data_IF_786053826690
#
_entry.id   IF_786053826690
#
_cell.length_a   1.000
_cell.length_b   1.000
_cell.length_c   1.000
_cell.angle_alpha   90.00
_cell.angle_beta   90.00
_cell.angle_gamma   90.00
#
_symmetry.space_group_name_H-M   'P 1'
#
loop_
_entity.id
_entity.type
_entity.pdbx_description
1 polymer ?
#
# COMPACT_ATOMS: atom_id res chain seq x y z
N UNK A 1 -5.15 -3.68 -14.79
CA UNK A 1 -6.00 -4.54 -15.23
C UNK A 1 -5.74 -5.90 -14.85
N UNK A 2 -5.29 -6.54 -16.73
CA UNK A 2 -4.69 -7.63 -16.59
C UNK A 2 -3.87 -8.56 -15.57
N UNK A 3 -3.43 -7.64 -14.69
CA UNK A 3 -2.18 -8.30 -13.96
C UNK A 3 -2.88 -8.87 -12.53
N UNK A 4 -3.58 -7.58 -11.85
CA UNK A 4 -4.60 -7.97 -10.90
C UNK A 4 -5.69 -9.62 -11.29
N UNK A 5 -5.97 -9.40 -11.96
CA UNK A 5 -7.34 -10.64 -12.45
C UNK A 5 -6.19 -11.77 -12.58
N UNK A 6 -4.90 -11.59 -13.07
CA UNK A 6 -4.31 -13.31 -12.66
C UNK A 6 -3.83 -13.64 -11.55
N UNK A 7 -3.35 -12.64 -10.26
CA UNK A 7 -3.04 -12.43 -9.33
C UNK A 7 -4.58 -12.81 -8.44
N UNK A 8 -5.53 -12.33 -8.58
CA UNK A 8 -6.89 -12.95 -7.76
C UNK A 8 -7.09 -14.47 -8.41
N UNK A 9 -7.38 -15.14 -9.19
CA UNK A 9 -6.94 -16.40 -9.90
C UNK A 9 -5.92 -16.95 -9.56
N UNK A 10 -4.91 -16.83 -8.90
CA UNK A 10 -4.09 -17.64 -8.19
C UNK A 10 -4.40 -17.89 -6.87
N UNK A 11 -4.70 -16.63 -6.50
CA UNK A 11 -5.15 -16.45 -4.76
C UNK A 11 -6.57 -17.55 -4.53
N UNK A 12 -7.72 -17.53 -5.43
CA UNK A 12 -8.62 -18.59 -5.49
C UNK A 12 -8.10 -19.72 -5.64
N UNK A 13 -7.15 -20.14 -6.68
CA UNK A 13 -6.89 -21.47 -7.13
C UNK A 13 -6.03 -22.23 -5.77
N UNK A 14 -5.01 -21.30 -5.23
CA UNK A 14 -4.23 -21.68 -3.84
C UNK A 14 -5.26 -21.67 -2.76
N UNK A 15 -6.73 -20.91 -2.36
CA UNK A 15 -7.39 -21.12 -1.58
C UNK A 15 -8.42 -22.41 -1.41
N UNK A 16 -8.44 -22.74 -2.65
CA UNK A 16 -9.28 -24.04 -2.90
C UNK A 16 -8.71 -25.13 -2.94
N UNK A 17 -7.48 -24.82 -3.34
CA UNK A 17 -5.93 -26.08 -3.16
C UNK A 17 -6.12 -26.55 -1.58
N UNK A 18 -5.99 -25.14 -0.46
CA UNK A 18 -5.98 -25.75 0.66
C UNK A 18 -6.88 -26.13 1.82
N UNK A 19 -8.25 -25.65 1.04
CA UNK A 19 -9.23 -25.54 1.75
C UNK A 19 -10.61 -25.91 0.96
N UNK A 20 -10.94 -26.33 -0.48
CA UNK A 20 -11.53 -26.51 -0.75
C UNK A 20 -12.97 -25.38 -1.06
N UNK A 21 -12.55 -24.45 -0.30
CA UNK A 21 -13.81 -23.21 -0.28
C UNK A 21 -13.44 -22.23 -1.78
N UNK A 22 -14.47 -22.07 -1.95
CA UNK A 22 -14.42 -21.41 -3.44
C UNK A 22 -14.94 -20.11 -3.04
N UNK A 23 -13.82 -18.94 -3.38
CA UNK A 23 -14.10 -17.61 -2.85
C UNK A 23 -14.30 -16.55 -4.28
N UNK A 24 -15.12 -15.63 -4.57
CA UNK A 24 -15.14 -15.54 -6.20
C UNK A 24 -14.12 -13.96 -6.16
N UNK A 25 -13.83 -14.26 -7.35
CA UNK A 25 -12.57 -13.18 -7.57
C UNK A 25 -12.60 -11.91 -7.21
N UNK A 26 -14.30 -11.04 -7.41
CA UNK A 26 -14.39 -9.83 -7.23
C UNK A 26 -13.70 -9.47 -5.64
N UNK A 27 -14.36 -10.83 -5.03
CA UNK A 27 -13.94 -10.74 -3.22
C UNK A 27 -12.89 -10.60 -3.32
N UNK A 28 -11.79 -11.23 -3.39
CA UNK A 28 -10.22 -11.68 -3.22
C UNK A 28 -9.94 -9.59 -3.74
N UNK A 29 -10.25 -9.46 -4.73
CA UNK A 29 -10.07 -8.06 -5.24
C UNK A 29 -10.26 -6.86 -4.46
N UNK A 30 -11.47 -7.23 -3.58
CA UNK A 30 -12.18 -5.78 -2.58
C UNK A 30 -11.10 -6.29 -1.64
N UNK A 31 -10.73 -7.40 -0.84
CA UNK A 31 -10.15 -7.34 0.49
C UNK A 31 -8.62 -7.21 -0.08
N UNK A 32 -7.95 -7.61 -1.25
CA UNK A 32 -7.04 -7.14 -1.43
C UNK A 32 -6.08 -5.71 -2.14
N UNK A 33 -7.15 -5.47 -2.77
CA UNK A 33 -7.01 -3.81 -3.57
C UNK A 33 -5.95 -2.88 -2.45
N UNK A 34 -6.30 -2.45 -1.38
CA UNK A 34 -5.34 -1.04 -0.73
C UNK A 34 -3.85 -2.27 -0.23
N UNK A 35 -3.65 -3.50 -0.33
CA UNK A 35 -2.52 -3.84 0.21
C UNK A 35 -1.96 -4.03 -1.26
N UNK A 36 -2.00 -4.03 -2.10
CA UNK A 36 -1.33 -3.21 -3.96
C UNK A 36 -1.34 -2.01 -3.36
N UNK A 37 -1.89 -1.24 -3.50
CA UNK A 37 -1.84 0.42 -3.53
C UNK A 37 -0.69 0.74 -2.45
N UNK A 38 -0.78 0.32 -1.35
CA UNK A 38 0.17 0.04 0.14
C UNK A 38 1.70 -0.08 -0.43
N UNK A 39 2.11 -1.22 -0.95
CA UNK A 39 3.12 -1.70 -1.76
C UNK A 39 3.88 -1.16 -2.65
N UNK A 40 2.56 -0.74 -3.62
CA UNK A 40 3.23 0.45 -4.93
C UNK A 40 3.47 1.65 -3.83
N UNK A 41 2.78 2.36 -3.29
CA UNK A 41 3.10 3.63 -2.40
C UNK A 41 4.45 3.08 -1.41
N UNK A 42 4.86 1.79 -1.28
CA UNK A 42 6.33 2.32 -0.74
C UNK A 42 7.01 1.51 -1.54
N UNK A 43 6.74 1.15 -2.47
CA UNK A 43 8.28 1.36 -3.71
C UNK A 43 8.14 2.89 -3.90
N UNK A 44 7.30 3.61 -4.63
CA UNK A 44 7.42 5.26 -4.52
C UNK A 44 8.55 5.73 -3.73
N UNK A 45 8.26 5.41 -2.43
CA UNK A 45 8.52 6.01 -1.17
C UNK A 45 10.44 5.55 -1.11
N UNK A 46 10.28 4.56 -1.09
CA UNK A 46 11.57 3.64 -1.30
C UNK A 46 12.76 4.15 -1.89
N UNK A 47 12.31 3.69 -3.36
CA UNK A 47 12.79 4.53 -4.83
C UNK A 47 13.27 6.08 -4.55
N UNK A 48 12.00 6.64 -4.04
CA UNK A 48 12.46 8.28 -3.77
C UNK A 48 13.63 8.54 -2.54
N UNK A 49 13.96 7.65 -1.69
CA UNK A 49 14.29 7.94 -0.23
C UNK A 49 15.79 7.14 -0.47
N UNK A 50 16.11 6.31 -1.44
CA UNK A 50 17.38 5.39 -1.85
C UNK A 50 17.82 6.18 -2.58
N UNK A 51 17.37 7.10 -3.68
CA UNK A 51 18.21 7.86 -4.40
C UNK A 51 18.80 9.29 -3.78
N UNK A 52 18.16 8.89 -2.67
CA UNK A 52 18.76 10.26 -1.63
C UNK A 52 19.73 9.52 -0.63
N UNK A 53 19.99 8.42 -1.07
CA UNK A 53 21.25 7.91 -0.26
C UNK A 53 20.88 7.29 1.13
N UNK A 54 19.34 6.92 1.19
CA UNK A 54 18.56 6.44 3.05
C UNK A 54 18.79 5.00 2.18
N UNK A 55 19.02 4.25 3.15
CA UNK A 55 19.18 2.66 2.93
C UNK A 55 17.47 1.99 2.61
N UNK A 56 17.24 0.90 2.38
CA UNK A 56 15.79 0.44 1.76
C UNK A 56 15.17 -0.19 2.97
N UNK A 57 16.19 -0.95 3.77
CA UNK A 57 15.49 -0.59 5.25
C UNK A 57 15.16 0.36 6.01
N UNK A 58 15.89 1.19 6.03
CA UNK A 58 15.23 2.55 6.85
C UNK A 58 14.25 3.28 6.31
N UNK A 59 14.27 3.44 4.79
CA UNK A 59 13.44 3.79 4.05
C UNK A 59 11.94 3.20 4.49
N UNK A 60 12.03 1.95 3.93
CA UNK A 60 10.48 0.87 4.57
C UNK A 60 10.19 1.35 5.71
N UNK A 61 11.30 1.16 6.68
CA UNK A 61 11.01 1.31 8.06
C UNK A 61 10.04 3.00 8.64
N UNK A 62 10.22 3.84 8.21
CA UNK A 62 10.16 5.37 7.65
C UNK A 62 8.74 5.31 7.40
N UNK A 63 8.40 4.44 5.91
CA UNK A 63 7.16 4.99 5.77
C UNK A 63 6.18 3.61 6.24
N UNK A 64 6.54 2.80 6.81
CA UNK A 64 5.53 2.06 7.86
C UNK A 64 4.99 2.94 9.09
N UNK A 65 6.13 3.97 10.05
CA UNK A 65 5.64 4.30 10.52
C UNK A 65 5.23 5.86 10.47
N UNK A 66 5.05 6.48 8.96
CA UNK A 66 4.57 7.20 8.29
C UNK A 66 3.13 6.80 8.34
N UNK A 67 2.91 5.67 7.89
CA UNK A 67 1.23 5.02 7.29
C UNK A 67 0.54 4.56 8.57
N UNK A 68 1.17 4.02 9.54
CA UNK A 68 0.76 3.61 10.65
C UNK A 68 0.74 4.77 11.86
N UNK A 69 1.33 5.81 11.87
CA UNK A 69 1.09 7.00 12.62
C UNK A 69 -0.52 7.75 12.96
N UNK A 70 -0.63 7.80 13.91
CA UNK A 70 -2.38 8.13 14.49
C UNK A 70 -2.51 9.80 13.85
N UNK A 71 -3.76 9.86 13.85
CA UNK A 71 -4.17 11.08 12.95
C UNK A 71 -5.16 11.79 13.63
N UNK A 72 -5.43 12.99 13.34
CA UNK A 72 -7.10 13.77 14.00
C UNK A 72 -8.19 13.27 14.15
N UNK A 73 -8.51 12.12 13.26
CA UNK A 73 -9.83 11.23 13.07
C UNK A 73 -9.14 9.80 13.54
N UNK A 74 -8.39 9.32 14.24
CA UNK A 74 -7.67 8.17 14.67
C UNK A 74 -7.98 6.93 13.68
N UNK A 75 -7.95 7.60 12.53
CA UNK A 75 -7.51 6.55 11.70
C UNK A 75 -6.31 7.00 11.18
N UNK A 76 -5.52 5.43 10.76
CA UNK A 76 -3.82 5.67 9.97
C UNK A 76 -4.33 5.81 8.81
N UNK A 77 -3.09 6.35 7.90
CA UNK A 77 -3.35 6.21 6.58
C UNK A 77 -3.32 4.69 5.56
N UNK A 78 -2.73 3.68 6.42
CA UNK A 78 -2.89 2.25 6.05
C UNK A 78 -4.62 1.81 6.21
N UNK A 79 -5.53 2.69 7.68
CA UNK A 79 -6.81 2.56 7.25
C UNK A 79 -7.23 2.89 6.44
N UNK A 80 -7.01 4.32 6.17
CA UNK A 80 -7.62 5.37 4.76
C UNK A 80 -7.57 4.38 3.49
N UNK A 81 -6.34 3.79 3.04
CA UNK A 81 -6.10 2.75 1.94
C UNK A 81 -7.47 1.38 1.72
N UNK A 82 -8.05 1.40 2.50
CA UNK A 82 -9.06 0.21 2.72
C UNK A 82 -10.43 0.88 1.68
N UNK A 83 -10.70 2.09 1.88
CA UNK A 83 -11.40 3.01 1.07
C UNK A 83 -10.98 3.42 -0.14
N UNK A 84 -11.58 3.14 -1.05
CA UNK A 84 -11.10 3.79 -2.27
C UNK A 84 -11.31 5.13 -2.83
N UNK A 85 -11.92 5.45 -2.15
CA UNK A 85 -12.41 6.91 -2.68
C UNK A 85 -10.84 7.96 -1.96
N UNK A 86 -10.72 7.24 -1.03
CA UNK A 86 -9.17 7.83 0.20
C UNK A 86 -8.08 7.50 -0.66
N UNK A 87 -7.72 6.79 -1.67
CA UNK A 87 -6.83 6.08 -1.94
C UNK A 87 -5.76 7.48 -2.43
N UNK A 88 -6.41 7.98 -3.41
CA UNK A 88 -5.90 9.16 -4.06
C UNK A 88 -5.43 10.21 -3.12
N UNK A 89 -5.74 10.66 -1.71
CA UNK A 89 -5.56 11.60 -1.08
C UNK A 89 -4.54 11.06 0.04
N UNK A 90 -4.04 9.53 0.37
CA UNK A 90 -2.92 8.68 0.69
C UNK A 90 -2.08 9.26 -0.03
N UNK A 91 -2.05 8.93 -1.33
CA UNK A 91 -0.65 8.91 -2.15
C UNK A 91 -0.51 10.54 -2.03
N UNK A 92 -1.27 11.64 -2.14
CA UNK A 92 -1.15 12.81 -1.83
C UNK A 92 -0.64 13.32 -0.60
N UNK A 93 -0.21 12.42 0.56
CA UNK A 93 -0.24 12.42 1.49
C UNK A 93 1.53 12.02 1.66
N UNK A 94 1.98 10.71 0.94
CA UNK A 94 3.11 10.24 1.05
C UNK A 94 4.14 11.59 0.17
N UNK A 95 3.72 11.49 -0.95
CA UNK A 95 4.37 12.32 -1.66
C UNK A 95 4.35 14.23 -1.20
N UNK A 96 3.53 14.53 -0.15
CA UNK A 96 3.67 16.00 0.60
C UNK A 96 4.85 15.71 1.40
N UNK A 97 4.93 14.65 2.29
CA UNK A 97 5.89 14.17 3.63
C UNK A 97 7.43 14.09 2.31
N UNK A 98 7.30 13.51 1.36
CA UNK A 98 8.77 13.25 0.63
C UNK A 98 9.52 14.65 0.53
N UNK A 99 8.34 15.53 -0.45
CA UNK A 99 8.90 16.82 -0.37
C UNK A 99 9.20 17.94 0.88
N UNK A 100 7.87 17.50 1.21
CA UNK A 100 8.37 18.23 3.22
C UNK A 100 9.77 17.72 3.27
N UNK A 101 10.54 16.81 3.84
CA UNK A 101 11.90 16.18 3.68
C UNK A 101 12.55 16.72 2.84
N UNK A 102 12.36 17.06 1.76
CA UNK A 102 13.61 17.81 0.72
C UNK A 102 13.72 19.31 0.50
N UNK A 103 12.88 19.72 1.46
CA UNK A 103 12.44 21.19 1.56
C UNK A 103 13.65 21.45 3.18
N UNK A 104 13.80 20.10 3.94
CA UNK A 104 14.79 20.48 4.82
C UNK A 104 15.99 19.97 4.96
N UNK A 105 16.75 19.70 4.05
CA UNK A 105 17.88 18.95 3.47
C UNK A 105 18.52 20.71 2.80
#
# INVERSE_FOLDING_TARGET
MRRQYGVNLLQQRLIWRLTRFEVPTHTLQGVSAHVYEEADLLEEWTDELCRRGVTPGQAAAEFEEFLRADRDDGRTLQDRLRDPQSSASVRTACRAELRRRESLE
#
